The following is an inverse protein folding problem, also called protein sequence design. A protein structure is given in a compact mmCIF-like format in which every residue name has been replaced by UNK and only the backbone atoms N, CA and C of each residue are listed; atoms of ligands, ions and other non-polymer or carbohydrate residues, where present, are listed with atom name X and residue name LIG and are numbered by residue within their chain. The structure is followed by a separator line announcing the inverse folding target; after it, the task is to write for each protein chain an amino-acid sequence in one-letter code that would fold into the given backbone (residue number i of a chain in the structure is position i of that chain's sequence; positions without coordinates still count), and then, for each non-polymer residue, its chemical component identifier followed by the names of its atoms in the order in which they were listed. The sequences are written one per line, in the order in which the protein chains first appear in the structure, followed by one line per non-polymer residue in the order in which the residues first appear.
data_IF_299678671322
#
_entry.id   IF_299678671322
#
_cell.length_a   1.000
_cell.length_b   1.000
_cell.length_c   1.000
_cell.angle_alpha   90.00
_cell.angle_beta   90.00
_cell.angle_gamma   90.00
#
_symmetry.space_group_name_H-M   'P 1'
#
loop_
_entity.id
_entity.type
_entity.pdbx_description
1 polymer ?
#
# COMPACT_ATOMS: atom_id res chain seq x y z
N UNK A 1 1.26 25.05 -0.79
CA UNK A 1 2.10 23.40 -1.25
C UNK A 1 1.04 22.24 -0.79
N UNK A 2 -0.51 22.38 -1.03
CA UNK A 2 -0.85 20.96 -0.98
C UNK A 2 -1.81 20.84 -2.40
N UNK A 3 -2.08 21.95 -3.30
CA UNK A 3 -2.72 21.62 -4.40
C UNK A 3 -2.19 20.33 -5.52
N UNK A 4 -0.71 20.37 -5.48
CA UNK A 4 0.29 19.67 -6.10
C UNK A 4 0.19 18.02 -5.92
N UNK A 5 -0.27 18.06 -4.44
CA UNK A 5 -0.19 16.66 -3.49
C UNK A 5 -1.61 16.30 -3.97
N UNK A 6 -2.78 17.45 -4.19
CA UNK A 6 -3.98 16.87 -4.10
C UNK A 6 -4.19 16.03 -5.30
N UNK A 7 -3.73 17.09 -6.91
CA UNK A 7 -3.41 16.88 -7.73
C UNK A 7 -2.99 15.36 -8.26
N UNK A 8 -1.62 14.98 -8.16
CA UNK A 8 -1.38 13.45 -8.14
C UNK A 8 -2.03 12.38 -7.02
N UNK A 9 -2.32 12.79 -5.96
CA UNK A 9 -3.94 11.90 -5.50
C UNK A 9 -5.13 11.62 -5.79
N UNK A 10 -5.28 12.44 -7.11
CA UNK A 10 -6.65 12.72 -7.25
C UNK A 10 -6.10 12.07 -9.00
N UNK A 11 -5.15 12.34 -9.26
CA UNK A 11 -4.54 11.42 -10.90
C UNK A 11 -4.62 9.80 -10.14
N UNK A 12 -4.01 9.40 -8.92
CA UNK A 12 -3.68 8.74 -8.35
C UNK A 12 -5.25 7.90 -8.31
N UNK A 13 -6.37 8.47 -7.47
CA UNK A 13 -7.64 7.19 -7.60
C UNK A 13 -8.34 6.83 -8.62
N UNK A 14 -8.22 7.76 -9.96
CA UNK A 14 -8.74 7.77 -11.37
C UNK A 14 -7.96 6.39 -11.76
N UNK A 15 -6.40 6.72 -11.83
CA UNK A 15 -6.05 5.44 -12.51
C UNK A 15 -5.17 4.29 -11.63
N UNK A 16 -5.55 4.83 -10.38
CA UNK A 16 -5.09 2.86 -9.62
C UNK A 16 -5.36 1.76 -9.92
N UNK A 17 -4.67 0.89 -9.94
CA UNK A 17 -5.13 -0.64 -11.07
C UNK A 17 -5.04 -1.58 -9.71
N UNK A 18 -5.74 -2.69 -9.45
CA UNK A 18 -5.15 -3.69 -8.46
C UNK A 18 -3.54 -4.23 -8.59
N UNK A 19 -3.61 -4.16 -7.19
CA UNK A 19 -1.69 -5.05 -7.02
C UNK A 19 -1.99 -6.59 -7.83
N UNK A 20 -0.91 -6.69 -8.36
CA UNK A 20 -0.94 -7.74 -8.86
C UNK A 20 -0.96 -9.17 -7.29
N UNK A 21 -1.59 -9.87 -7.99
CA UNK A 21 -1.60 -11.21 -6.64
C UNK A 21 0.10 -11.75 -6.20
N UNK A 22 0.64 -11.72 -4.96
CA UNK A 22 1.58 -12.12 -4.37
C UNK A 22 1.64 -13.71 -5.20
N UNK A 23 3.19 -13.40 -5.85
CA UNK A 23 3.80 -14.58 -6.40
C UNK A 23 3.68 -15.99 -5.72
N UNK A 24 3.02 -16.71 -6.30
CA UNK A 24 2.48 -18.02 -5.51
C UNK A 24 3.26 -18.68 -4.83
N UNK A 25 5.26 -18.80 -4.81
CA UNK A 25 5.87 -19.10 -4.53
C UNK A 25 6.71 -18.98 -3.09
N UNK A 26 6.62 -17.71 -2.45
CA UNK A 26 6.45 -17.51 -1.23
C UNK A 26 5.84 -16.98 0.00
N UNK A 27 5.18 -17.77 0.41
CA UNK A 27 3.83 -17.54 1.33
C UNK A 27 4.76 -17.65 2.63
N UNK A 28 5.85 -17.68 3.22
CA UNK A 28 6.24 -17.88 4.66
C UNK A 28 5.96 -16.58 5.06
N UNK A 29 6.55 -15.59 4.34
CA UNK A 29 6.52 -13.93 5.32
C UNK A 29 5.55 -13.22 4.44
N UNK A 30 5.62 -11.69 5.08
CA UNK A 30 4.69 -10.70 4.77
C UNK A 30 5.17 -9.98 3.15
N UNK A 31 5.30 -10.01 2.24
CA UNK A 31 5.28 -9.55 1.28
C UNK A 31 4.11 -8.26 0.64
N UNK A 32 4.97 -7.02 0.30
CA UNK A 32 4.28 -5.83 0.12
C UNK A 32 3.27 -6.14 -1.94
N UNK A 33 2.64 -6.32 -2.34
CA UNK A 33 1.78 -6.48 -3.29
C UNK A 33 2.56 -5.05 -4.45
N UNK A 34 2.98 -6.19 -5.76
CA UNK A 34 3.56 -5.53 -6.76
C UNK A 34 2.51 -5.02 -7.35
N UNK A 35 2.70 -3.33 -7.79
CA UNK A 35 2.20 -2.56 -8.55
C UNK A 35 1.58 -2.68 -9.66
N UNK A 36 1.02 -2.47 -10.56
CA UNK A 36 0.44 -2.96 -11.90
C UNK A 36 1.08 -1.81 -12.87
N UNK A 37 1.39 -2.03 -13.92
CA UNK A 37 2.13 -1.46 -15.00
C UNK A 37 1.24 -0.93 -15.93
N UNK A 38 0.12 -1.19 -15.78
CA UNK A 38 -1.08 -0.33 -16.36
C UNK A 38 -2.23 0.13 -15.27
N UNK A 39 -2.63 1.14 -16.00
CA UNK A 39 -3.63 1.82 -15.20
C UNK A 39 -4.92 0.97 -15.13
N UNK A 40 -6.05 1.26 -14.36
CA UNK A 40 -7.48 0.52 -14.70
C UNK A 40 -8.00 1.09 -15.37
N UNK A 41 -8.66 -0.30 -15.56
CA UNK A 41 -10.09 -0.11 -17.30
C UNK A 41 -11.28 0.44 -16.44
N UNK A 42 -11.71 0.30 -15.17
CA UNK A 42 -13.13 0.79 -15.33
C UNK A 42 -13.40 1.97 -15.17
N UNK A 43 -14.44 2.22 -14.80
CA UNK A 43 -14.76 3.80 -14.83
C UNK A 43 -15.32 4.02 -13.53
N UNK A 44 -15.27 5.52 -13.60
CA UNK A 44 -15.17 6.23 -12.48
C UNK A 44 -15.76 5.65 -10.99
N UNK A 45 -16.89 5.73 -11.47
CA UNK A 45 -18.30 4.77 -10.70
C UNK A 45 -17.78 3.51 -10.38
N UNK A 46 -17.21 2.65 -11.22
CA UNK A 46 -16.59 1.23 -11.30
C UNK A 46 -15.61 1.25 -10.14
N UNK A 47 -14.25 2.50 -10.00
CA UNK A 47 -13.19 2.04 -9.68
C UNK A 47 -13.56 3.23 -8.15
N UNK A 48 -14.75 4.05 -7.73
CA UNK A 48 -15.02 4.07 -6.63
C UNK A 48 -15.66 3.06 -5.74
N UNK A 49 -16.54 1.90 -6.46
CA UNK A 49 -17.26 0.77 -6.01
C UNK A 49 -15.68 0.24 -5.63
N UNK A 50 -14.91 -0.48 -6.18
CA UNK A 50 -13.48 -0.78 -5.76
C UNK A 50 -13.14 -0.75 -4.94
N UNK A 51 -12.59 1.12 -4.61
CA UNK A 51 -11.89 1.71 -3.71
C UNK A 51 -12.56 1.30 -2.36
N UNK A 52 -13.80 1.22 -2.03
CA UNK A 52 -14.59 1.17 -1.09
C UNK A 52 -14.61 -0.52 -0.53
N UNK A 53 -14.65 -1.48 -2.09
CA UNK A 53 -14.57 -2.58 -1.62
C UNK A 53 -13.21 -2.58 -0.67
N UNK A 54 -12.33 -2.10 -1.15
CA UNK A 54 -10.33 -2.25 -0.58
C UNK A 54 -10.68 -1.59 0.33
N UNK A 55 -11.36 -0.66 0.85
CA UNK A 55 -11.65 0.13 2.03
C UNK A 55 -12.02 -1.43 3.19
N UNK A 56 -13.18 -1.33 3.04
CA UNK A 56 -13.85 -2.65 3.85
C UNK A 56 -12.76 -4.09 3.79
N UNK A 57 -12.44 -4.40 2.88
CA UNK A 57 -11.54 -5.69 3.16
C UNK A 57 -9.72 -5.14 4.15
N UNK A 58 -9.24 -4.30 3.57
CA UNK A 58 -8.16 -3.33 4.75
C UNK A 58 -8.60 -3.45 5.92
N UNK A 59 -9.84 -2.87 6.13
CA UNK A 59 -10.27 -2.47 7.69
C UNK A 59 -10.51 -4.18 8.36
N UNK A 60 -10.91 -5.16 7.65
CA UNK A 60 -10.92 -6.36 8.30
C UNK A 60 -9.72 -7.10 8.29
N UNK A 61 -8.78 -6.95 7.19
CA UNK A 61 -7.44 -7.05 7.70
C UNK A 61 -6.59 -6.78 9.08
N UNK A 62 -7.08 -5.61 9.52
CA UNK A 62 -6.49 -4.39 10.22
C UNK A 62 -6.53 -4.97 11.86
N UNK A 63 -8.24 -5.57 11.76
CA UNK A 63 -8.98 -5.97 12.81
C UNK A 63 -8.38 -7.56 13.29
N UNK A 64 -8.55 -8.53 11.94
CA UNK A 64 -7.71 -9.37 11.94
C UNK A 64 -6.45 -9.42 12.83
N UNK A 65 -5.14 -8.79 11.91
CA UNK A 65 -3.90 -8.47 12.58
C UNK A 65 -3.82 -8.12 13.84
N UNK A 66 -4.70 -7.34 14.37
CA UNK A 66 -4.66 -6.77 16.14
C UNK A 66 -4.99 -7.92 16.64
N UNK A 67 -5.80 -8.97 16.16
CA UNK A 67 -6.44 -10.46 17.27
C UNK A 67 -5.21 -11.30 16.98
N UNK A 68 -3.86 -11.08 16.20
CA UNK A 68 -3.04 -12.08 16.31
C UNK A 68 -1.69 -11.87 16.90
N UNK A 69 -1.58 -10.86 18.21
CA UNK A 69 0.38 -10.41 18.32
C UNK A 69 1.11 -11.47 18.63
N UNK A 70 2.34 -11.09 18.02
CA UNK A 70 3.16 -12.51 18.03
C UNK A 70 3.55 -12.80 19.91
N UNK A 71 4.28 -13.93 20.00
CA UNK A 71 4.83 -14.05 21.30
C UNK A 71 5.54 -13.21 22.01
N UNK A 72 5.56 -12.18 23.35
CA UNK A 72 6.48 -11.40 23.78
C UNK A 72 8.05 -11.51 24.16
N UNK A 73 8.43 -11.22 22.62
CA UNK A 73 9.72 -11.20 22.20
C UNK A 73 10.00 -9.68 21.34
N UNK A 74 9.96 -8.32 21.80
CA UNK A 74 10.40 -7.38 20.90
C UNK A 74 11.18 -7.16 19.87
N UNK A 75 12.15 -7.86 20.19
CA UNK A 75 13.61 -8.25 18.75
C UNK A 75 13.36 -9.51 18.17
N UNK A 76 12.17 -10.44 18.03
CA UNK A 76 12.02 -11.33 17.14
C UNK A 76 11.62 -10.67 15.69
N UNK A 77 12.25 -11.36 14.95
CA UNK A 77 11.93 -11.50 13.62
C UNK A 77 10.45 -11.06 13.47
N UNK A 78 9.43 -11.91 13.95
CA UNK A 78 7.96 -11.85 13.79
C UNK A 78 7.83 -10.42 14.24
N UNK A 79 7.71 -10.64 15.54
CA UNK A 79 7.63 -8.82 15.57
C UNK A 79 7.78 -7.64 14.61
N UNK A 80 9.25 -7.78 14.34
CA UNK A 80 9.77 -7.29 13.10
C UNK A 80 8.17 -6.98 11.86
N UNK A 81 8.19 -8.24 11.35
CA UNK A 81 7.25 -8.74 10.78
C UNK A 81 5.93 -8.01 10.64
N UNK A 82 5.44 -8.49 12.10
CA UNK A 82 4.06 -7.84 12.49
C UNK A 82 3.78 -6.56 12.25
N UNK A 83 4.95 -6.02 12.85
CA UNK A 83 4.60 -3.90 12.53
C UNK A 83 4.95 -3.17 11.35
N UNK A 84 5.59 -4.26 10.35
CA UNK A 84 5.55 -3.75 9.01
C UNK A 84 4.35 -4.39 8.42
N UNK A 85 3.80 -5.01 8.69
CA UNK A 85 2.36 -5.34 8.06
C UNK A 85 1.56 -4.74 8.99
N UNK A 86 1.56 -4.41 10.02
CA UNK A 86 0.55 -3.15 10.63
C UNK A 86 0.31 -2.22 9.72
N UNK A 87 1.88 -1.42 9.65
CA UNK A 87 1.71 -0.13 9.30
C UNK A 87 1.40 -0.49 7.55
N UNK A 88 2.06 -1.41 7.06
CA UNK A 88 1.47 -1.47 5.82
C UNK A 88 -0.14 -1.39 5.70
N UNK A 89 -0.97 -2.11 6.49
CA UNK A 89 -2.51 -1.88 6.40
C UNK A 89 -2.86 -0.64 6.87
N UNK A 90 -2.36 -0.16 7.86
CA UNK A 90 -2.66 0.95 8.38
C UNK A 90 -2.69 2.51 7.08
N UNK A 91 -1.70 2.30 6.43
CA UNK A 91 -0.92 3.22 5.54
C UNK A 91 -2.13 2.55 4.13
N UNK A 92 -2.63 1.72 3.50
CA UNK A 92 -3.27 1.21 2.87
C UNK A 92 -4.86 1.40 2.72
N UNK A 93 -5.21 1.57 4.00
CA UNK A 93 -6.39 2.31 4.53
C UNK A 93 -6.98 3.23 4.05
N UNK A 94 -6.16 4.56 4.63
CA UNK A 94 -6.23 5.71 4.79
C UNK A 94 -5.78 6.14 3.17
N UNK A 95 -5.33 5.67 2.12
CA UNK A 95 -4.81 5.80 1.02
C UNK A 95 -6.23 5.11 0.15
N UNK A 96 -7.12 4.25 0.46
CA UNK A 96 -8.47 4.25 0.28
C UNK A 96 -9.54 4.93 0.37
N UNK A 97 -9.47 5.42 1.58
CA UNK A 97 -10.05 6.58 2.38
C UNK A 97 -10.13 7.83 1.55
N UNK A 98 -8.55 8.34 1.40
CA UNK A 98 -7.83 9.56 0.37
C UNK A 98 -8.77 9.41 -1.22
N UNK A 99 -8.85 8.30 -1.58
CA UNK A 99 -9.31 7.78 -3.46
C UNK A 99 -10.56 8.59 -2.97
N UNK A 100 -11.15 7.33 -2.23
CA UNK A 100 -12.92 7.76 -2.22
C UNK A 100 -13.33 8.92 -2.06
N UNK A 101 -12.79 9.95 -1.16
CA UNK A 101 -12.77 11.14 -1.10
C UNK A 101 -12.72 12.35 -1.85
N UNK A 102 -11.37 11.44 -2.60
CA UNK A 102 -11.49 12.45 -3.86
C UNK A 102 -12.36 12.08 -4.96
N UNK A 103 -12.63 10.65 -5.62
CA UNK A 103 -13.59 10.57 -6.57
C UNK A 103 -15.11 11.17 -6.35
N UNK A 104 -15.37 10.86 -5.00
CA UNK A 104 -16.46 11.25 -4.58
C UNK A 104 -16.80 12.47 -4.76
N UNK A 105 -15.96 13.52 -4.46
CA UNK A 105 -15.96 15.40 -4.50
C UNK A 105 -15.81 15.67 -6.27
N UNK A 106 -14.69 14.95 -7.33
CA UNK A 106 -14.87 14.86 -8.50
C UNK A 106 -16.39 14.89 -8.97
N UNK A 107 -16.87 13.42 -8.47
CA UNK A 107 -17.92 13.10 -8.98
C UNK A 107 -19.42 14.45 -8.77
N UNK A 108 -19.08 14.72 -7.37
CA UNK A 108 -20.25 15.74 -7.16
C UNK A 108 -20.09 17.26 -8.15
N UNK A 109 -18.83 17.81 -8.41
CA UNK A 109 -18.59 18.65 -8.88
C UNK A 109 -18.88 18.53 -10.11
N UNK A 110 -19.04 17.39 -10.98
CA UNK A 110 -19.67 17.38 -12.27
C UNK A 110 -18.81 18.28 -13.82
N UNK A 111 -16.96 18.31 -13.00
CA UNK A 111 -16.30 19.10 -14.04
C UNK A 111 -14.88 18.73 -13.66
N UNK A 112 -14.15 18.68 -15.04
CA UNK A 112 -12.71 18.52 -15.05
C UNK A 112 -11.33 19.57 -14.17
N UNK A 113 -12.61 20.60 -14.19
CA UNK A 113 -12.37 21.95 -13.49
C UNK A 113 -11.44 21.50 -12.41
N UNK A 114 -9.88 21.35 -12.39
CA UNK A 114 -9.15 20.84 -11.07
C UNK A 114 -9.57 21.93 -9.78
N UNK A 115 -9.40 23.44 -9.99
CA UNK A 115 -9.30 24.19 -9.22
C UNK A 115 -11.08 24.33 -8.47
N UNK A 116 -12.20 24.09 -8.98
CA UNK A 116 -13.10 23.60 -8.25
C UNK A 116 -13.46 22.50 -7.89
N UNK A 117 -12.92 21.38 -7.84
CA UNK A 117 -12.92 20.11 -7.36
C UNK A 117 -12.06 20.05 -6.08
N UNK A 118 -10.70 20.98 -6.15
CA UNK A 118 -10.00 20.73 -5.22
C UNK A 118 -10.63 22.15 -3.67
N UNK A 119 -11.60 23.10 -4.14
CA UNK A 119 -12.01 24.13 -3.69
C UNK A 119 -13.50 23.14 -3.26
N UNK A 120 -13.81 22.25 -3.59
CA UNK A 120 -15.34 21.39 -3.10
C UNK A 120 -14.82 20.30 -1.98
N UNK A 121 -13.66 20.11 -1.57
CA UNK A 121 -12.70 18.73 -1.28
C UNK A 121 -12.40 19.83 -0.12
N UNK A 122 -11.76 20.50 -0.12
CA UNK A 122 -11.41 21.78 0.80
C UNK A 122 -12.19 22.13 2.00
N UNK A 123 -13.35 22.57 1.30
CA UNK A 123 -14.20 23.25 1.60
C UNK A 123 -15.71 22.06 3.16
N UNK A 124 -15.28 20.75 2.63
CA UNK A 124 -15.59 19.54 2.96
C UNK A 124 -14.47 19.09 4.35
N UNK A 125 -13.24 19.37 4.22
CA UNK A 125 -12.62 19.41 5.52
C UNK A 125 -12.39 19.99 6.27
N UNK A 126 -12.99 21.36 6.47
CA UNK A 126 -12.93 22.47 7.78
C UNK A 126 -13.94 22.11 8.31
N UNK A 127 -15.45 21.38 7.94
CA UNK A 127 -16.64 21.05 8.80
C UNK A 127 -16.44 19.53 9.50
N UNK A 128 -16.01 18.48 9.13
CA UNK A 128 -15.45 17.41 9.53
C UNK A 128 -15.13 16.67 10.19
N UNK A 129 -13.58 17.00 10.29
CA UNK A 129 -12.56 16.14 10.73
C UNK A 129 -11.81 17.49 11.93
N UNK A 130 -12.55 17.11 13.05
CA UNK A 130 -12.21 17.64 14.42
C UNK A 130 -10.50 16.99 14.94
N UNK A 131 -9.40 17.39 14.58
CA UNK A 131 -8.69 17.08 15.63
C UNK A 131 -8.08 15.86 15.56
N UNK A 132 -8.11 15.15 14.14
CA UNK A 132 -6.79 14.05 13.82
C UNK A 132 -5.95 14.07 12.75
N UNK A 133 -4.58 14.21 13.13
CA UNK A 133 -3.59 14.73 11.72
C UNK A 133 -4.03 13.78 10.66
N UNK A 134 -4.36 14.51 10.08
CA UNK A 134 -4.69 13.97 8.30
C UNK A 134 -3.15 14.79 7.40
N UNK A 135 -2.17 14.70 7.87
CA UNK A 135 -0.79 15.16 7.97
C UNK A 135 -0.32 14.09 6.96
N UNK A 136 -0.05 13.81 5.82
CA UNK A 136 0.69 12.81 5.02
C UNK A 136 1.79 12.57 6.28
N UNK A 137 1.82 11.35 7.00
CA UNK A 137 2.91 10.67 7.58
C UNK A 137 3.67 10.36 6.99
N UNK A 138 5.17 10.99 7.01
CA UNK A 138 6.29 10.40 6.10
C UNK A 138 6.69 9.22 7.11
N UNK A 139 5.96 8.18 5.82
CA UNK A 139 6.38 6.65 5.54
C UNK A 139 7.98 6.78 5.30
N UNK A 140 8.82 5.83 5.55
CA UNK A 140 9.61 5.45 5.00
C UNK A 140 9.43 4.45 4.36
N UNK A 141 9.09 4.07 3.33
CA UNK A 141 8.92 3.01 2.48
C UNK A 141 9.60 2.33 1.35
N UNK A 142 11.09 2.91 1.33
CA UNK A 142 11.87 2.81 0.52
C UNK A 142 12.18 1.60 0.49
N UNK A 143 12.33 0.15 -0.89
CA UNK A 143 12.55 -0.89 -0.64
C UNK A 143 13.63 -1.46 -0.66
N UNK A 144 14.40 -1.98 0.11
CA UNK A 144 15.99 -2.41 0.04
C UNK A 144 15.57 -3.41 -0.68
N UNK A 145 15.72 -3.85 -1.94
CA UNK A 145 15.43 -4.97 -2.95
C UNK A 145 16.81 -5.54 -2.28
N UNK A 146 16.29 -6.61 -1.72
CA UNK A 146 18.08 -7.38 -1.19
C UNK A 146 18.23 -8.55 -2.19
N UNK A 147 19.23 -8.14 -3.18
CA UNK A 147 19.97 -8.98 -3.70
C UNK A 147 20.48 -10.19 -3.22
N UNK A 148 19.72 -10.74 -2.40
CA UNK A 148 20.46 -12.54 -2.28
C UNK A 148 20.98 -13.45 -3.40
N UNK A 149 22.57 -12.68 -4.00
CA UNK A 149 23.37 -12.89 -4.95
C UNK A 149 23.30 -14.28 -4.67
N UNK A 150 22.91 -15.18 -5.46
CA UNK A 150 22.43 -16.57 -5.96
C UNK A 150 24.47 -17.16 -5.65
N UNK A 151 24.43 -18.00 -4.43
CA UNK A 151 25.75 -18.55 -4.26
C UNK A 151 25.70 -19.98 -4.72
N UNK A 152 26.09 -20.11 -6.31
CA UNK A 152 26.23 -20.86 -7.38
C UNK A 152 27.48 -21.62 -6.69
N UNK A 153 27.12 -22.44 -5.51
CA UNK A 153 28.24 -23.45 -5.15
C UNK A 153 28.79 -24.83 -6.47
N UNK A 154 29.42 -24.97 -7.38
CA UNK A 154 29.48 -25.57 -8.02
C UNK A 154 30.51 -26.88 -7.33
N UNK A 155 29.79 -27.88 -7.15
CA UNK A 155 30.54 -29.40 -6.58
C UNK A 155 31.45 -29.84 -7.28
N UNK A 156 32.86 -30.12 -7.42
CA UNK A 156 33.54 -31.17 -7.95
C UNK A 156 34.15 -31.85 -6.99
N UNK A 157 33.93 -33.31 -7.01
CA UNK A 157 34.65 -34.36 -6.46
C UNK A 157 35.51 -35.11 -7.35
N UNK A 158 36.67 -35.23 -6.92
CA UNK A 158 37.15 -36.16 -7.76
C UNK A 158 38.90 -36.38 -7.09
N UNK A 159 38.60 -37.16 -5.56
CA UNK A 159 39.61 -37.95 -5.66
C UNK A 159 41.62 -38.40 -5.00
N UNK A 160 42.05 -38.84 -4.22
CA UNK A 160 43.20 -38.35 -3.83
C UNK A 160 44.46 -39.16 -4.07
N UNK A 161 46.11 -38.97 -3.81
CA UNK A 161 47.19 -40.25 -3.60
C UNK A 161 48.14 -38.90 -3.15
N UNK A 162 48.24 -39.46 -2.30
CA UNK A 162 49.55 -39.98 -2.09
C UNK A 162 50.88 -39.56 -2.08
N UNK A 163 51.92 -39.40 -1.18
CA UNK A 163 53.72 -39.27 -0.99
C UNK A 163 54.33 -38.76 -1.87
N UNK A 164 55.48 -38.13 -1.78
CA UNK A 164 56.41 -38.54 -0.41
C UNK A 164 57.00 -37.38 -0.55
#
# INVERSE_FOLDING_TARGET
MMSWIFRINLVAALFSAPAFPAAIGSMKTFCRPLLPSSSTRLNQEEQLQFHEGKLKQMSVEVEEHRKCPPSPSPKSREWEEYRIKEHYLIYEKSRYETYINLLQAKMRAETDDLEKIEASVMSGIEEGRGGREGYLRKTQSSPSISQHSLNGRASGRTAPDQRS
#
